data_IF_455175643375
#
_entry.id   IF_455175643375
#
_cell.length_a   1.000
_cell.length_b   1.000
_cell.length_c   1.000
_cell.angle_alpha   90.00
_cell.angle_beta   90.00
_cell.angle_gamma   90.00
#
_symmetry.space_group_name_H-M   'P 1'
#
loop_
_entity.id
_entity.type
_entity.pdbx_description
1 polymer ?
#
# COMPACT_ATOMS: atom_id res chain seq x y z
N UNK A 1 9.32 0.96 1.78
CA UNK A 1 8.34 1.05 0.75
C UNK A 1 8.75 -0.35 -0.29
N UNK A 2 7.44 -1.14 -0.29
CA UNK A 2 7.70 -2.65 -0.96
C UNK A 2 7.85 -2.56 -2.48
N UNK A 3 7.53 -1.96 -3.34
CA UNK A 3 7.95 -2.03 -4.86
C UNK A 3 9.00 -1.62 -4.73
N UNK A 4 9.99 -0.30 -4.80
CA UNK A 4 10.91 0.33 -4.60
C UNK A 4 11.90 -0.77 -4.26
N UNK A 5 11.99 -1.17 -3.42
CA UNK A 5 12.99 -2.33 -2.56
C UNK A 5 13.38 -3.95 -3.56
N UNK A 6 12.23 -3.99 -4.47
CA UNK A 6 12.45 -5.37 -5.12
C UNK A 6 13.33 -4.86 -6.13
N UNK A 7 13.94 -6.11 -6.40
CA UNK A 7 15.18 -6.11 -7.43
C UNK A 7 14.86 -5.56 -9.26
N UNK A 8 13.45 -5.83 -9.03
CA UNK A 8 12.74 -6.09 -10.54
C UNK A 8 11.61 -4.72 -10.29
N UNK A 9 11.83 -4.14 -9.44
CA UNK A 9 10.86 -2.81 -9.26
C UNK A 9 9.32 -3.22 -9.09
N UNK A 10 8.73 -4.33 -8.87
CA UNK A 10 7.83 -5.21 -9.77
C UNK A 10 7.45 -5.55 -8.41
N UNK A 11 6.09 -6.12 -7.76
CA UNK A 11 5.73 -7.30 -6.56
C UNK A 11 4.29 -7.68 -7.14
N UNK A 12 3.85 -9.34 -7.18
CA UNK A 12 2.79 -9.68 -6.94
C UNK A 12 1.79 -9.12 -5.19
N UNK A 13 0.89 -9.09 -5.50
CA UNK A 13 -0.43 -8.90 -4.27
C UNK A 13 -0.07 -9.69 -3.04
N UNK A 14 0.29 -10.54 -2.81
CA UNK A 14 0.71 -11.29 -2.04
C UNK A 14 2.14 -11.08 -1.50
N UNK A 15 2.87 -10.56 -2.10
CA UNK A 15 4.37 -9.89 -2.04
C UNK A 15 4.22 -8.71 -1.38
N UNK A 16 3.47 -7.78 -1.60
CA UNK A 16 3.01 -6.47 -0.67
C UNK A 16 3.05 -6.97 0.34
N UNK A 17 1.50 -7.91 0.10
CA UNK A 17 1.07 -8.19 1.98
C UNK A 17 2.15 -8.79 2.97
N UNK A 18 3.04 -9.58 2.54
CA UNK A 18 4.27 -9.99 3.09
C UNK A 18 5.00 -9.07 3.44
N UNK A 19 5.49 -8.62 2.56
CA UNK A 19 6.35 -7.36 3.25
C UNK A 19 5.75 -6.21 4.32
N UNK A 20 4.57 -5.70 3.94
CA UNK A 20 4.32 -5.13 5.07
C UNK A 20 3.95 -5.72 6.72
N UNK A 21 3.43 -6.83 6.22
CA UNK A 21 3.14 -7.62 7.78
C UNK A 21 4.65 -8.09 8.59
N UNK A 22 5.63 -7.72 7.61
CA UNK A 22 7.06 -8.56 7.64
C UNK A 22 7.93 -7.37 8.38
N UNK A 23 7.12 -5.74 8.17
CA UNK A 23 8.15 -4.56 8.51
C UNK A 23 7.16 -4.02 9.46
N UNK A 24 6.13 -4.37 9.63
CA UNK A 24 5.02 -3.59 10.52
C UNK A 24 4.69 -4.47 11.79
N UNK A 25 4.84 -4.60 12.65
CA UNK A 25 4.01 -5.73 13.82
C UNK A 25 2.76 -5.93 13.93
N UNK A 26 2.55 -4.55 13.59
CA UNK A 26 0.85 -4.43 13.78
C UNK A 26 0.27 -4.92 12.40
N UNK A 27 0.41 -5.16 11.61
CA UNK A 27 -0.47 -5.91 10.79
C UNK A 27 -0.61 -7.63 10.71
N UNK A 28 -1.52 -8.35 11.07
CA UNK A 28 -2.02 -9.52 11.21
C UNK A 28 -1.79 -9.97 9.89
N UNK A 29 -0.98 -10.90 8.63
CA UNK A 29 -1.53 -11.56 7.79
C UNK A 29 -2.55 -12.77 7.57
N UNK A 30 -3.35 -12.36 8.86
CA UNK A 30 -4.82 -13.11 8.65
C UNK A 30 -5.95 -12.25 7.93
N UNK A 31 -5.45 -10.79 8.47
CA UNK A 31 -6.51 -9.58 8.37
C UNK A 31 -6.82 -9.41 7.58
N UNK A 32 -8.28 -9.65 6.97
CA UNK A 32 -8.93 -8.68 5.87
C UNK A 32 -8.63 -7.76 5.76
N UNK A 33 -9.30 -6.82 6.73
CA UNK A 33 -9.05 -5.56 6.55
C UNK A 33 -8.22 -4.52 6.16
N UNK A 34 -7.09 -4.62 6.38
CA UNK A 34 -5.54 -3.74 5.84
C UNK A 34 -5.91 -4.11 4.96
N UNK A 35 -5.43 -5.35 4.03
CA UNK A 35 -5.53 -6.14 2.56
C UNK A 35 -6.41 -5.74 2.02
N UNK A 36 -7.34 -5.44 2.27
CA UNK A 36 -8.67 -5.00 0.98
C UNK A 36 -8.40 -3.27 0.96
N UNK A 37 -7.76 -2.36 1.86
CA UNK A 37 -7.46 -0.96 1.80
C UNK A 37 -6.05 -1.18 0.98
N UNK A 38 -5.38 -2.02 0.96
CA UNK A 38 -4.13 -1.92 0.24
C UNK A 38 -4.70 -2.40 -1.85
N UNK A 39 -5.45 -3.46 -1.73
CA UNK A 39 -6.09 -3.30 -2.95
C UNK A 39 -6.33 -2.33 -3.82
N UNK A 40 -7.37 -1.60 -2.81
CA UNK A 40 -8.06 -0.35 -3.09
C UNK A 40 -7.14 0.68 -2.91
N UNK A 41 -5.87 0.98 -2.14
CA UNK A 41 -4.57 2.29 -2.90
C UNK A 41 -3.92 1.96 -3.94
N UNK A 42 -3.45 0.45 -4.14
CA UNK A 42 -3.35 0.20 -5.31
C UNK A 42 -4.03 0.50 -6.60
N UNK A 43 -4.94 0.43 -6.80
CA UNK A 43 -5.85 1.15 -7.98
C UNK A 43 -6.48 1.96 -7.83
N UNK A 44 -6.66 3.05 -7.10
CA UNK A 44 -6.65 4.54 -6.66
C UNK A 44 -5.53 5.24 -6.45
N UNK A 45 -4.31 4.99 -7.06
CA UNK A 45 -3.38 5.78 -6.53
C UNK A 45 -2.25 5.60 -8.32
N UNK A 46 -2.89 6.55 -8.94
CA UNK A 46 -1.96 6.51 -10.82
C UNK A 46 -0.82 6.58 -10.85
N UNK A 47 -0.38 6.44 -9.60
CA UNK A 47 1.34 5.77 -9.37
C UNK A 47 1.66 4.57 -9.65
N UNK A 48 0.84 3.77 -9.26
CA UNK A 48 0.51 2.44 -9.54
C UNK A 48 0.20 1.79 -10.21
N UNK A 49 1.01 0.95 -11.25
CA UNK A 49 0.28 0.42 -12.50
C UNK A 49 0.43 -1.36 -12.47
N UNK A 50 -0.56 -1.93 -13.57
CA UNK A 50 -1.04 -3.21 -13.44
C UNK A 50 -0.15 -3.85 -14.26
N UNK A 51 0.93 -4.76 -14.32
CA UNK A 51 1.63 -5.13 -15.22
C UNK A 51 0.92 -6.79 -15.37
N UNK A 52 0.58 -7.01 -16.34
CA UNK A 52 0.05 -8.12 -16.85
C UNK A 52 1.57 -9.34 -17.09
N UNK A 53 1.03 -10.47 -16.58
CA UNK A 53 2.41 -11.95 -16.78
C UNK A 53 1.59 -12.66 -17.64
N UNK A 54 2.74 -13.40 -17.99
CA UNK A 54 2.58 -14.34 -19.21
C UNK A 54 1.38 -14.78 -19.18
N UNK A 55 0.59 -15.42 -20.44
CA UNK A 55 -0.55 -16.06 -20.32
C UNK A 55 -0.55 -17.37 -19.50
N UNK A 56 -1.46 -17.16 -18.93
CA UNK A 56 -1.55 -18.34 -17.94
C UNK A 56 -1.07 -18.48 -16.16
N UNK A 57 -0.16 -17.71 -15.98
CA UNK A 57 0.39 -16.90 -14.96
C UNK A 57 -1.03 -16.78 -13.37
N UNK A 58 -1.10 -16.84 -12.50
CA UNK A 58 -1.81 -15.88 -12.04
C UNK A 58 -1.35 -14.95 -10.99
N UNK A 59 -2.86 -14.06 -11.10
CA UNK A 59 -2.59 -12.65 -10.52
C UNK A 59 -1.23 -11.68 -11.70
N UNK A 60 -1.57 -10.17 -11.11
CA UNK A 60 -0.34 -9.71 -11.81
C UNK A 60 0.37 -8.79 -10.80
N UNK A 61 1.13 -8.34 -11.87
CA UNK A 61 2.44 -7.86 -11.03
C UNK A 61 2.16 -5.92 -10.67
N UNK A 62 2.15 -5.38 -9.68
CA UNK A 62 2.32 -4.05 -9.25
C UNK A 62 3.48 -3.76 -9.34
N UNK A 63 3.58 -2.30 -10.12
CA UNK A 63 4.61 -1.95 -10.32
C UNK A 63 4.50 -0.16 -10.49
N UNK A 64 5.15 0.65 -10.35
CA UNK A 64 5.23 2.43 -9.65
C UNK A 64 5.44 2.68 -11.50
N UNK A 65 4.39 3.63 -12.02
CA UNK A 65 4.68 4.59 -13.50
C UNK A 65 6.41 4.89 -13.19
N UNK A 66 7.06 5.12 -14.34
CA UNK A 66 8.34 5.87 -14.96
C UNK A 66 7.88 6.54 -14.51
N UNK A 67 8.92 7.18 -14.04
CA UNK A 67 8.67 9.03 -13.65
C UNK A 67 8.22 9.43 -12.29
N UNK A 68 7.07 8.58 -11.66
CA UNK A 68 6.81 8.87 -10.59
C UNK A 68 7.32 8.43 -9.07
N UNK A 69 8.62 7.67 -9.47
CA UNK A 69 9.09 6.83 -8.12
C UNK A 69 9.63 7.89 -7.44
N UNK A 70 10.07 8.84 -7.54
CA UNK A 70 10.58 10.13 -6.81
C UNK A 70 9.60 10.25 -5.78
N UNK A 71 8.14 10.48 -6.51
CA UNK A 71 6.58 10.90 -5.64
C UNK A 71 6.93 9.64 -3.84
N UNK A 72 7.25 8.34 -4.57
CA UNK A 72 7.10 7.32 -3.48
C UNK A 72 8.68 7.39 -2.87
N UNK A 73 9.68 8.10 -2.84
CA UNK A 73 10.79 8.06 -2.43
C UNK A 73 10.73 8.72 -1.25
N UNK A 74 9.99 9.80 -1.60
CA UNK A 74 10.01 10.70 0.11
C UNK A 74 9.48 10.48 1.17
N UNK A 75 8.23 9.52 1.22
CA UNK A 75 7.55 9.42 2.10
C UNK A 75 8.14 8.66 3.52
N UNK A 76 9.21 8.99 3.79
CA UNK A 76 9.72 9.13 5.12
C UNK A 76 9.28 10.11 5.91
N UNK A 77 8.74 10.75 5.47
CA UNK A 77 8.12 12.12 6.76
C UNK A 77 7.47 11.23 8.09
N UNK A 78 7.99 11.81 9.10
CA UNK A 78 7.37 10.25 9.79
C UNK A 78 5.53 11.08 9.70
N UNK A 79 4.52 9.94 10.31
CA UNK A 79 3.31 10.38 10.45
C UNK A 79 3.11 11.13 11.42
N UNK A 80 2.43 12.34 11.10
CA UNK A 80 1.93 12.78 12.17
C UNK A 80 0.99 12.03 13.14
N UNK A 81 1.09 12.51 14.49
CA UNK A 81 0.79 11.40 15.66
C UNK A 81 -0.75 11.25 15.16
N UNK A 82 -1.41 10.21 15.36
CA UNK A 82 -2.74 10.01 15.16
C UNK A 82 -3.47 11.06 15.95
N UNK A 83 -4.10 11.54 15.19
CA UNK A 83 -5.20 12.70 15.53
C UNK A 83 -5.81 12.52 16.72
N UNK A 84 -6.20 12.48 17.57
CA UNK A 84 -7.15 12.21 18.47
C UNK A 84 -8.55 12.63 18.23
N UNK A 85 -9.65 11.62 18.59
CA UNK A 85 -10.83 11.93 17.89
C UNK A 85 -11.40 12.54 18.72
N UNK A 86 -11.61 13.81 18.87
CA UNK A 86 -12.33 14.67 19.31
C UNK A 86 -13.80 14.62 19.35
N UNK A 87 -14.13 13.85 20.65
CA UNK A 87 -15.57 13.65 20.86
C UNK A 87 -16.39 15.12 20.11
N UNK A 88 -17.85 14.70 19.60
CA UNK A 88 -18.62 15.75 19.01
C UNK A 88 -19.24 16.16 20.15
N UNK A 89 -19.09 17.75 20.36
CA UNK A 89 -19.75 18.18 21.56
C UNK A 89 -21.62 17.97 20.57
N UNK A 90 -22.46 17.72 21.61
CA UNK A 90 -23.72 17.67 21.31
C UNK A 90 -24.05 19.43 21.92
N UNK A 91 -24.61 19.94 21.24
CA UNK A 91 -25.01 21.19 21.62
C UNK A 91 -26.45 20.81 21.18
N UNK A 92 -27.22 21.25 22.22
CA UNK A 92 -28.60 20.94 22.44
C UNK A 92 -28.96 22.64 22.08
N UNK A 93 -29.63 23.04 21.20
CA UNK A 93 -31.08 23.74 21.65
C UNK A 93 -32.08 23.34 20.58
#
# INVERSE_FOLDING_TARGET
>A
MAILRSPHKRLLLPEIYKWISDTYSFYDPKERGWKNSIRHNLSLNPGFIKQERLKGAPGSYWTIEPGKEQQFMKEETPLPPPRKSTPATSSRT
#
